data_IF_822705870399
#
_entry.id   IF_822705870399
#
_cell.length_a   1.000
_cell.length_b   1.000
_cell.length_c   1.000
_cell.angle_alpha   90.00
_cell.angle_beta   90.00
_cell.angle_gamma   90.00
#
_symmetry.space_group_name_H-M   'P 1'
#
loop_
_entity.id
_entity.type
_entity.pdbx_description
1 polymer ?
#
# COMPACT_ATOMS: atom_id res chain seq x y z
N UNK A 1 1.26 -9.55 14.31
CA UNK A 1 0.61 -8.16 15.00
C UNK A 1 -0.86 -8.63 16.07
N UNK A 2 -0.60 -7.70 17.89
CA UNK A 2 -1.40 -8.02 18.69
C UNK A 2 -2.40 -7.15 18.85
N UNK A 3 -3.37 -7.20 19.16
CA UNK A 3 -4.77 -5.81 19.17
C UNK A 3 -4.95 -6.26 20.41
N UNK A 4 -5.26 -5.16 21.35
CA UNK A 4 -5.61 -5.28 22.42
C UNK A 4 -7.17 -4.23 22.73
N UNK A 5 -8.11 -4.86 23.59
CA UNK A 5 -9.40 -3.75 24.06
C UNK A 5 -9.14 -3.97 25.50
N UNK A 6 -9.47 -2.90 26.09
CA UNK A 6 -9.49 -2.80 27.59
C UNK A 6 -8.93 -3.61 28.40
N UNK A 7 -6.85 -3.50 28.05
CA UNK A 7 -6.06 -4.88 28.24
C UNK A 7 -6.13 -6.17 27.98
N UNK A 8 -7.24 -6.55 27.08
CA UNK A 8 -7.31 -7.80 26.88
C UNK A 8 -7.07 -8.18 25.74
N UNK A 9 -5.77 -9.09 25.06
CA UNK A 9 -6.01 -9.21 23.56
C UNK A 9 -6.87 -9.63 22.94
N UNK A 10 -7.32 -8.98 22.25
CA UNK A 10 -8.61 -9.70 21.18
C UNK A 10 -8.55 -10.39 20.12
N UNK A 11 -7.15 -9.94 19.41
CA UNK A 11 -6.99 -10.86 18.00
C UNK A 11 -5.29 -10.54 17.79
N UNK A 12 -4.88 -11.39 16.71
CA UNK A 12 -3.52 -11.44 16.06
C UNK A 12 -3.60 -11.53 14.68
N UNK A 13 -3.04 -10.82 14.06
CA UNK A 13 -2.67 -10.39 12.34
C UNK A 13 -1.15 -10.81 12.39
N UNK A 14 -1.22 -11.57 11.35
CA UNK A 14 -0.22 -11.85 10.49
C UNK A 14 -0.24 -10.59 9.15
N UNK A 15 1.40 -10.36 8.62
CA UNK A 15 1.42 -9.75 7.72
C UNK A 15 1.49 -10.34 6.52
N UNK A 16 0.54 -11.03 5.88
CA UNK A 16 0.81 -11.54 4.37
C UNK A 16 1.20 -11.43 2.87
N UNK A 17 1.60 -10.26 3.26
CA UNK A 17 2.34 -9.07 1.53
C UNK A 17 3.36 -8.89 2.04
N UNK A 18 3.88 -8.27 1.08
CA UNK A 18 5.38 -7.47 1.06
C UNK A 18 5.27 -6.11 1.14
N UNK A 19 5.59 -5.23 2.42
CA UNK A 19 5.96 -4.00 2.21
C UNK A 19 6.91 -3.40 1.67
N UNK A 20 6.70 -2.16 0.48
CA UNK A 20 7.98 -1.76 -0.57
C UNK A 20 7.99 -0.34 -0.58
N UNK A 21 9.21 0.19 0.08
CA UNK A 21 9.80 1.04 0.46
C UNK A 21 9.24 1.89 -1.18
N UNK A 22 9.09 3.35 -0.52
CA UNK A 22 9.02 4.17 -1.69
C UNK A 22 8.80 5.37 -1.48
N UNK A 23 9.14 6.17 -2.15
CA UNK A 23 8.75 7.97 -1.89
C UNK A 23 7.06 8.17 -2.26
N UNK A 24 6.40 9.27 -1.33
CA UNK A 24 5.30 9.32 -1.75
C UNK A 24 5.23 9.91 -2.64
N UNK A 25 4.15 9.32 -3.40
CA UNK A 25 3.57 9.65 -5.08
C UNK A 25 4.05 9.67 -5.78
N UNK A 26 4.85 7.98 -5.58
CA UNK A 26 5.94 7.30 -6.47
C UNK A 26 4.87 6.63 -7.20
N UNK A 27 4.92 6.57 -8.81
CA UNK A 27 4.07 5.34 -9.34
C UNK A 27 4.02 3.67 -9.28
N UNK A 28 2.41 3.53 -8.51
CA UNK A 28 2.62 1.89 -8.69
C UNK A 28 2.07 1.39 -9.95
N UNK A 29 2.81 0.50 -10.58
CA UNK A 29 2.91 -0.58 -11.74
C UNK A 29 2.16 -1.72 -11.40
N UNK A 30 1.14 -2.42 -12.07
CA UNK A 30 0.86 -3.62 -12.05
C UNK A 30 1.81 -4.61 -12.55
N UNK A 31 2.00 -5.76 -11.51
CA UNK A 31 3.19 -6.63 -11.61
C UNK A 31 3.15 -7.39 -12.81
N UNK A 32 1.33 -7.78 -12.94
CA UNK A 32 1.23 -8.76 -13.95
C UNK A 32 -0.11 -8.08 -14.83
N UNK A 33 -0.14 -8.30 -16.57
CA UNK A 33 -1.39 -8.28 -17.18
C UNK A 33 -2.59 -8.93 -16.53
N UNK A 34 -3.75 -8.79 -16.13
CA UNK A 34 -5.01 -8.88 -15.97
C UNK A 34 -6.15 -7.81 -15.46
N UNK A 35 -7.80 -8.48 -14.74
CA UNK A 35 -8.65 -7.07 -14.98
C UNK A 35 -9.02 -6.60 -13.35
N UNK A 36 -9.07 -5.22 -13.18
CA UNK A 36 -9.05 -4.85 -12.28
C UNK A 36 -10.49 -5.28 -11.45
N UNK A 37 -10.51 -6.13 -10.35
CA UNK A 37 -11.76 -6.52 -10.03
C UNK A 37 -12.26 -5.86 -8.53
N UNK A 38 -11.33 -5.11 -8.08
CA UNK A 38 -11.74 -3.95 -7.03
C UNK A 38 -11.17 -2.84 -7.05
N UNK A 39 -11.42 -1.69 -6.77
CA UNK A 39 -10.24 -0.67 -6.40
C UNK A 39 -11.76 0.43 -5.70
N UNK A 40 -11.25 1.46 -4.61
CA UNK A 40 -11.56 1.60 -3.41
C UNK A 40 -11.16 1.45 -1.98
N UNK A 41 -12.06 1.89 -0.77
CA UNK A 41 -11.33 1.43 0.20
C UNK A 41 -11.48 0.28 0.40
N UNK A 42 -10.31 -0.46 1.18
CA UNK A 42 -10.38 -1.60 2.10
C UNK A 42 -10.35 -1.82 3.22
N UNK A 43 -10.53 -0.92 3.96
CA UNK A 43 -10.28 -0.88 5.63
C UNK A 43 -9.03 -1.13 6.08
N UNK A 44 -7.97 -1.74 6.88
CA UNK A 44 -6.61 -1.73 7.11
C UNK A 44 -6.20 -1.45 6.34
N UNK A 45 -6.26 -1.56 4.54
CA UNK A 45 -5.54 -1.62 3.76
C UNK A 45 -5.23 -0.37 2.97
N UNK A 46 -6.46 0.27 3.03
CA UNK A 46 -6.98 1.65 2.68
C UNK A 46 -7.10 1.60 1.45
N UNK A 47 -6.49 3.03 0.33
CA UNK A 47 -7.01 2.85 -0.75
C UNK A 47 -6.53 1.51 -1.81
N UNK A 48 -6.92 0.62 -2.02
CA UNK A 48 -6.46 -1.14 -2.74
C UNK A 48 -7.27 -0.73 -4.04
N UNK A 49 -6.64 -1.50 -4.64
CA UNK A 49 -6.00 -1.93 -6.06
C UNK A 49 -6.20 -3.36 -6.24
N UNK A 50 -7.22 -4.57 -6.15
CA UNK A 50 -6.99 -5.62 -6.64
C UNK A 50 -7.33 -6.14 -8.17
N UNK A 51 -5.97 -6.97 -8.63
CA UNK A 51 -5.82 -7.66 -9.89
C UNK A 51 -6.20 -8.87 -10.02
N UNK A 52 -6.97 -9.80 -10.79
CA UNK A 52 -7.11 -11.21 -11.16
C UNK A 52 -6.40 -11.07 -12.54
N UNK A 53 -5.56 -12.05 -12.56
CA UNK A 53 -4.49 -12.34 -13.53
C UNK A 53 -5.08 -13.72 -14.37
N UNK A 54 -6.23 -14.33 -13.70
CA UNK A 54 -6.89 -15.59 -13.81
C UNK A 54 -6.85 -16.87 -13.46
N UNK A 55 -7.01 -18.01 -13.10
CA UNK A 55 -6.71 -18.88 -12.20
C UNK A 55 -6.61 -19.18 -10.85
N UNK A 56 -7.58 -18.05 -10.61
CA UNK A 56 -7.47 -17.39 -9.12
C UNK A 56 -6.17 -17.06 -8.29
N UNK A 57 -5.48 -16.76 -9.38
CA UNK A 57 -4.08 -15.57 -8.83
C UNK A 57 -4.95 -14.37 -8.98
N UNK A 58 -4.70 -13.76 -7.94
CA UNK A 58 -4.70 -12.02 -7.74
C UNK A 58 -3.60 -11.63 -7.29
N UNK A 59 -3.50 -10.16 -7.30
CA UNK A 59 -2.42 -9.35 -7.08
C UNK A 59 -3.08 -7.93 -6.06
N UNK A 60 -2.98 -7.68 -4.76
CA UNK A 60 -3.14 -6.64 -3.61
C UNK A 60 -2.52 -5.51 -3.97
N UNK A 61 -2.56 -4.20 -3.99
CA UNK A 61 -2.07 -2.71 -4.02
C UNK A 61 -2.38 -2.33 -2.63
N UNK A 62 -2.06 -2.27 -1.81
CA UNK A 62 -2.87 -1.52 -0.87
C UNK A 62 -2.20 -0.08 -0.67
N UNK A 63 -2.69 0.73 0.67
CA UNK A 63 -1.76 1.96 0.85
C UNK A 63 -1.87 3.16 -0.20
N UNK A 64 -2.58 3.18 -1.25
CA UNK A 64 -2.82 3.86 -1.98
C UNK A 64 -2.87 5.17 -1.65
N UNK A 65 -2.31 6.80 -2.21
CA UNK A 65 -2.49 7.74 -2.55
C UNK A 65 -3.86 7.88 -3.18
N UNK A 66 -3.67 7.74 -4.57
CA UNK A 66 -4.85 7.76 -4.96
C UNK A 66 -4.51 6.75 -6.41
N UNK A 67 -5.61 6.79 -7.38
CA UNK A 67 -5.45 5.46 -8.29
C UNK A 67 -6.47 5.99 -9.54
N UNK A 68 -5.88 5.36 -10.66
CA UNK A 68 -6.28 5.99 -11.73
C UNK A 68 -7.07 4.83 -13.06
N UNK A 69 -7.34 3.53 -12.27
CA UNK A 69 -8.17 2.38 -12.36
C UNK A 69 -9.51 2.54 -12.32
N UNK A 70 -10.45 1.66 -12.89
CA UNK A 70 -11.49 1.20 -12.17
C UNK A 70 -12.14 -0.19 -12.70
N UNK A 71 -12.90 -1.01 -11.58
CA UNK A 71 -13.76 -2.06 -12.10
C UNK A 71 -13.45 -2.36 -13.31
N UNK A 72 -13.14 -3.11 -13.86
CA UNK A 72 -13.19 -3.79 -15.28
C UNK A 72 -12.54 -3.50 -16.33
N UNK A 73 -11.40 -2.57 -15.55
CA UNK A 73 -10.16 -2.35 -16.33
C UNK A 73 -8.97 -3.46 -16.83
N UNK A 74 -8.60 -3.37 -18.50
CA UNK A 74 -7.55 -4.46 -18.29
C UNK A 74 -6.39 -3.83 -18.65
N UNK A 75 -5.69 -4.44 -17.67
CA UNK A 75 -4.18 -3.80 -17.36
C UNK A 75 -3.57 -4.68 -18.03
N UNK A 76 -2.16 -4.21 -18.79
CA UNK A 76 -1.04 -4.83 -18.65
C UNK A 76 0.11 -4.98 -18.16
N UNK A 77 1.07 -5.74 -17.48
CA UNK A 77 2.42 -5.64 -16.97
C UNK A 77 2.71 -4.42 -17.16
N UNK A 78 3.37 -3.63 -15.89
CA UNK A 78 3.73 -2.36 -16.09
C UNK A 78 2.89 -0.92 -16.51
N UNK A 79 1.80 -0.95 -16.73
CA UNK A 79 0.73 -0.14 -16.59
C UNK A 79 0.54 0.60 -15.03
N UNK A 80 1.21 1.42 -15.23
CA UNK A 80 0.70 2.63 -13.38
C UNK A 80 -1.19 2.57 -13.41
N UNK A 81 -0.98 2.18 -12.16
CA UNK A 81 -2.25 2.02 -11.64
C UNK A 81 -2.79 2.87 -10.93
N UNK A 82 -1.48 3.49 -10.21
CA UNK A 82 -1.97 4.75 -8.95
C UNK A 82 -0.71 4.64 -8.46
N UNK A 83 -0.62 6.13 -7.47
CA UNK A 83 0.27 6.21 -6.51
C UNK A 83 0.10 5.78 -5.17
N UNK A 84 1.43 5.92 -4.35
CA UNK A 84 1.65 5.41 -3.18
C UNK A 84 1.70 6.58 -2.47
N UNK A 85 0.73 6.00 -1.30
CA UNK A 85 0.49 6.50 0.07
C UNK A 85 0.77 6.35 1.13
N UNK A 86 -0.27 6.50 2.18
CA UNK A 86 -0.41 5.98 3.47
C UNK A 86 -1.80 6.26 4.15
N UNK A 87 -2.27 5.98 2.82
CA UNK A 87 -4.17 5.53 3.40
C UNK A 87 -4.08 4.40 4.41
N UNK A 88 -5.34 4.12 5.16
CA UNK A 88 -5.52 2.89 5.98
C UNK A 88 -4.69 2.63 7.31
N UNK A 89 -4.23 1.60 7.74
CA UNK A 89 -3.34 1.24 8.74
C UNK A 89 -2.28 1.05 8.47
N UNK A 90 -1.34 2.09 7.15
CA UNK A 90 -0.24 2.07 7.35
C UNK A 90 1.41 2.12 7.61
N UNK A 91 1.38 1.32 9.47
CA UNK A 91 2.04 1.67 10.03
C UNK A 91 3.66 0.91 9.95
N UNK A 92 3.98 0.38 9.21
CA UNK A 92 5.00 -0.01 8.16
C UNK A 92 5.58 0.32 6.96
N UNK A 93 4.73 0.80 6.32
CA UNK A 93 4.70 1.56 5.54
C UNK A 93 5.82 2.48 5.00
N UNK A 94 7.03 2.42 4.50
CA UNK A 94 8.09 3.59 4.55
C UNK A 94 7.30 5.46 4.18
N UNK A 95 6.26 5.16 3.12
CA UNK A 95 5.63 6.71 3.32
C UNK A 95 4.84 7.29 4.31
N UNK A 96 4.73 6.45 5.18
CA UNK A 96 4.20 6.74 7.07
C UNK A 96 5.46 7.03 7.61
N UNK A 97 6.86 7.37 7.09
CA UNK A 97 7.63 7.82 7.88
C UNK A 97 8.14 8.86 7.30
N UNK A 98 7.49 9.78 6.16
CA UNK A 98 7.27 11.04 6.20
C UNK A 98 6.30 11.92 6.91
N UNK A 99 6.13 11.37 8.46
CA UNK A 99 5.66 12.50 9.25
C UNK A 99 7.04 13.11 9.72
N UNK A 100 7.11 14.39 9.72
CA UNK A 100 8.39 14.99 9.34
C UNK A 100 8.78 15.26 10.51
N UNK A 101 9.93 15.01 10.91
CA UNK A 101 10.71 15.58 12.26
C UNK A 101 12.31 15.88 11.50
N UNK A 102 12.38 16.41 11.08
CA UNK A 102 13.92 17.58 10.50
C UNK A 102 13.75 18.15 12.10
N UNK A 103 13.98 17.71 13.34
CA UNK A 103 14.39 18.85 14.13
C UNK A 103 15.26 19.87 14.00
N UNK A 104 15.06 20.80 13.69
CA UNK A 104 16.05 22.04 13.69
C UNK A 104 16.98 22.02 14.55
N UNK A 105 17.95 21.39 14.48
CA UNK A 105 18.95 21.01 15.35
C UNK A 105 20.53 20.20 14.84
N UNK A 106 20.73 19.09 14.18
CA UNK A 106 21.50 18.10 13.28
C UNK A 106 21.88 18.19 12.20
N UNK A 107 22.89 18.98 11.55
CA UNK A 107 23.68 18.84 9.95
C UNK A 107 24.40 17.46 10.24
N UNK A 108 23.62 16.49 9.79
CA UNK A 108 24.57 15.90 8.72
C UNK A 108 23.81 14.33 8.24
N UNK A 109 22.97 14.74 6.62
CA UNK A 109 22.44 13.72 6.34
C UNK A 109 23.67 13.11 5.34
N UNK A 110 24.13 11.70 5.89
CA UNK A 110 24.88 11.27 5.27
C UNK A 110 24.14 9.47 4.67
N UNK A 111 24.19 9.58 3.66
CA UNK A 111 23.79 8.22 2.61
C UNK A 111 24.66 6.89 3.40
N UNK A 112 24.17 6.28 3.08
CA UNK A 112 24.85 4.47 3.24
C UNK A 112 23.75 3.78 1.83
#
# INVERSE_FOLDING_TARGET
>A
RDYYYDGTKIDTKDHLGYDLAATKNYPVEAGNTGVVIFAGDLGLYGNTVIIDHGYGLQSLYGHLASFTVAVGDDLKKGKILGYTGSTGMAVGSPSAADRGGCDEGQSRCGRK
#
